data_IF_943380103767
#
_entry.id   IF_943380103767
#
_cell.length_a   1.000
_cell.length_b   1.000
_cell.length_c   1.000
_cell.angle_alpha   90.00
_cell.angle_beta   90.00
_cell.angle_gamma   90.00
#
_symmetry.space_group_name_H-M   'P 1'
#
loop_
_entity.id
_entity.type
_entity.pdbx_description
1 polymer ?
#
# COMPACT_ATOMS: atom_id res chain seq x y z
N UNK A 1 -7.17 -6.39 4.63
CA UNK A 1 -6.70 -7.52 4.14
C UNK A 1 -7.93 -8.69 5.12
N UNK A 2 -7.65 -8.77 6.25
CA UNK A 2 -8.46 -9.28 7.23
C UNK A 2 -9.77 -8.99 7.31
N UNK A 3 -10.55 -8.12 6.91
CA UNK A 3 -12.12 -8.04 6.51
C UNK A 3 -12.72 -8.54 5.38
N UNK A 4 -11.52 -8.38 4.25
CA UNK A 4 -11.76 -9.54 2.35
C UNK A 4 -11.22 -11.10 3.43
N UNK A 5 -10.41 -11.21 3.52
CA UNK A 5 -10.43 -13.01 3.75
C UNK A 5 -11.86 -12.97 5.11
N UNK A 6 -12.22 -12.44 5.89
CA UNK A 6 -13.62 -12.86 6.21
C UNK A 6 -14.89 -12.62 5.86
N UNK A 7 -14.93 -12.00 4.40
CA UNK A 7 -15.99 -11.79 3.64
C UNK A 7 -16.16 -12.81 2.51
N UNK A 8 -14.90 -13.45 2.10
CA UNK A 8 -14.74 -14.07 0.99
C UNK A 8 -13.57 -15.34 1.59
N UNK A 9 -14.38 -16.56 2.06
CA UNK A 9 -14.02 -18.08 2.48
C UNK A 9 -13.52 -18.60 1.27
N UNK A 10 -13.86 -18.70 0.20
CA UNK A 10 -13.45 -19.57 -0.92
C UNK A 10 -12.08 -18.71 -1.03
N UNK A 11 -11.12 -19.61 -1.36
CA UNK A 11 -9.84 -19.74 -1.71
C UNK A 11 -9.57 -18.54 -3.20
N UNK A 12 -10.76 -18.74 -4.04
CA UNK A 12 -10.38 -18.49 -5.13
C UNK A 12 -11.16 -17.13 -5.40
N UNK A 13 -12.16 -16.92 -5.05
CA UNK A 13 -12.96 -15.80 -4.20
C UNK A 13 -12.23 -14.58 -3.61
N UNK A 14 -11.63 -15.17 -2.55
CA UNK A 14 -10.51 -14.29 -1.76
C UNK A 14 -9.06 -13.95 -2.29
N UNK A 15 -8.89 -14.85 -3.23
CA UNK A 15 -7.37 -14.28 -4.47
C UNK A 15 -7.65 -13.29 -5.13
N UNK A 16 -9.19 -13.27 -5.85
CA UNK A 16 -9.55 -12.24 -6.39
C UNK A 16 -9.81 -10.72 -5.67
N UNK A 17 -10.00 -10.85 -4.94
CA UNK A 17 -10.47 -10.24 -3.87
C UNK A 17 -9.34 -9.18 -3.82
N UNK A 18 -8.73 -10.02 -3.09
CA UNK A 18 -7.17 -8.80 -2.57
C UNK A 18 -6.61 -9.03 -3.95
N UNK A 19 -6.78 -9.29 -5.29
CA UNK A 19 -5.71 -8.81 -6.22
C UNK A 19 -6.40 -7.53 -6.46
N UNK A 20 -7.50 -7.29 -6.47
CA UNK A 20 -8.42 -6.30 -6.66
C UNK A 20 -7.97 -4.87 -5.42
N UNK A 21 -8.16 -5.38 -4.36
CA UNK A 21 -7.58 -4.59 -3.52
C UNK A 21 -6.40 -3.81 -3.46
N UNK A 22 -5.39 -5.05 -3.66
CA UNK A 22 -4.01 -4.93 -3.91
C UNK A 22 -3.47 -3.68 -4.89
N UNK A 23 -4.32 -3.84 -6.17
CA UNK A 23 -4.40 -3.13 -7.66
C UNK A 23 -4.86 -2.04 -7.02
N UNK A 24 -5.78 -1.13 -6.44
CA UNK A 24 -6.25 -0.16 -5.94
C UNK A 24 -4.93 0.29 -5.02
N UNK A 25 -4.19 -0.21 -4.24
CA UNK A 25 -3.49 0.13 -3.26
C UNK A 25 -1.70 0.56 -4.49
N UNK A 26 -1.80 -0.38 -5.15
CA UNK A 26 -0.52 -0.21 -6.50
C UNK A 26 -0.98 0.92 -7.43
N UNK A 27 -2.46 1.54 -7.20
CA UNK A 27 -2.57 2.54 -7.93
C UNK A 27 -2.64 3.80 -7.54
N UNK A 28 -2.89 3.91 -5.96
CA UNK A 28 -2.61 5.01 -4.92
C UNK A 28 -1.17 5.40 -4.89
N UNK A 29 0.02 4.25 -4.54
CA UNK A 29 1.06 4.58 -4.88
C UNK A 29 1.72 4.92 -6.39
N UNK A 30 1.23 4.80 -7.23
CA UNK A 30 1.83 5.54 -8.41
C UNK A 30 1.10 6.69 -8.51
N UNK A 31 -0.22 7.25 -8.18
CA UNK A 31 -1.06 8.39 -8.83
C UNK A 31 -0.07 9.99 -7.61
N UNK A 32 0.04 8.89 -6.22
CA UNK A 32 0.23 9.69 -5.03
C UNK A 32 1.50 11.00 -5.06
N UNK A 33 2.72 10.57 -5.45
CA UNK A 33 3.59 11.48 -5.32
C UNK A 33 3.61 12.43 -7.14
N UNK A 34 2.94 12.01 -8.14
CA UNK A 34 3.30 13.41 -8.84
C UNK A 34 1.73 13.88 -8.75
N UNK A 35 0.88 13.40 -7.86
CA UNK A 35 -0.40 14.32 -7.37
C UNK A 35 -0.08 15.30 -6.45
N UNK A 36 0.35 14.97 -5.61
CA UNK A 36 1.27 15.83 -3.80
C UNK A 36 2.70 16.42 -4.36
N UNK A 37 3.32 16.22 -5.30
CA UNK A 37 4.27 17.05 -6.44
C UNK A 37 3.69 18.04 -7.06
N UNK A 38 2.93 18.00 -7.99
CA UNK A 38 2.28 19.27 -8.69
C UNK A 38 0.96 19.93 -7.65
N UNK A 39 0.11 19.44 -7.27
CA UNK A 39 -0.30 19.88 -6.20
C UNK A 39 0.19 21.22 -5.12
N UNK A 40 1.40 20.50 -4.29
CA UNK A 40 2.06 21.37 -3.92
C UNK A 40 2.97 22.58 -4.72
N UNK A 41 3.53 22.75 -5.49
CA UNK A 41 4.51 23.46 -6.61
C UNK A 41 2.76 24.31 -7.75
N UNK A 42 1.82 23.80 -7.56
CA UNK A 42 1.52 24.99 -8.93
C UNK A 42 0.43 25.16 -8.15
N UNK A 43 -1.15 24.93 -6.71
CA UNK A 43 -1.98 25.24 -6.20
C UNK A 43 -1.36 25.65 -5.04
N UNK A 44 -0.37 25.11 -4.19
CA UNK A 44 0.01 25.25 -2.70
C UNK A 44 0.18 24.30 -2.06
N UNK A 45 1.04 24.67 -1.07
CA UNK A 45 1.84 23.96 0.16
C UNK A 45 0.64 22.92 0.95
N UNK A 46 -0.86 23.52 1.05
CA UNK A 46 -1.68 23.14 2.24
C UNK A 46 -2.45 22.58 0.94
N UNK A 47 -2.71 22.24 0.02
CA UNK A 47 -3.86 22.13 -0.89
C UNK A 47 -3.51 20.23 -0.92
N UNK A 48 -2.44 19.62 -1.02
CA UNK A 48 -2.36 18.31 -1.28
C UNK A 48 -3.20 17.56 0.04
N UNK A 49 -2.94 18.40 1.59
CA UNK A 49 -3.44 17.89 2.74
C UNK A 49 -4.85 17.96 2.58
N UNK A 50 -5.42 18.76 2.45
CA UNK A 50 -6.61 19.79 2.33
C UNK A 50 -7.68 18.12 1.30
N UNK A 51 -6.74 18.28 0.32
CA UNK A 51 -7.58 17.35 -0.67
C UNK A 51 -7.38 15.60 -0.12
N UNK A 52 -6.28 15.24 0.43
CA UNK A 52 -5.91 14.02 1.36
C UNK A 52 -7.50 13.78 2.14
N UNK A 53 -7.42 14.96 3.03
CA UNK A 53 -8.20 15.21 4.27
C UNK A 53 -9.50 15.01 4.09
N UNK A 54 -10.26 15.67 2.92
CA UNK A 54 -11.26 15.32 2.14
C UNK A 54 -11.81 13.72 1.74
N UNK A 55 -10.93 13.64 1.20
CA UNK A 55 -10.81 12.04 0.65
C UNK A 55 -10.89 10.99 1.93
N UNK A 56 -10.37 11.07 2.69
CA UNK A 56 -10.45 10.21 3.54
C UNK A 56 -11.23 10.42 4.84
N UNK A 57 -11.99 11.74 4.59
CA UNK A 57 -13.54 11.79 5.59
C UNK A 57 -14.55 11.04 4.58
N UNK A 58 -14.38 11.40 3.36
CA UNK A 58 -15.75 10.55 2.14
C UNK A 58 -15.23 9.14 2.18
N UNK A 59 -14.12 8.69 1.94
CA UNK A 59 -14.14 7.15 2.26
C UNK A 59 -14.48 6.58 3.84
N UNK A 60 -14.12 7.45 4.78
CA UNK A 60 -14.66 7.06 6.72
C UNK A 60 -16.31 7.03 6.22
N UNK A 61 -17.02 7.89 5.38
CA UNK A 61 -18.61 7.67 5.48
C UNK A 61 -18.80 7.01 5.07
N UNK A 62 -18.23 6.67 3.72
CA UNK A 62 -18.32 5.35 2.77
C UNK A 62 -18.39 4.11 3.56
N UNK A 63 -17.27 3.95 4.38
CA UNK A 63 -16.97 3.12 4.80
C UNK A 63 -17.99 2.50 5.88
N UNK A 64 -18.62 3.68 6.75
CA UNK A 64 -19.46 3.53 7.90
C UNK A 64 -20.55 3.25 7.44
N UNK A 65 -21.28 3.33 6.16
CA UNK A 65 -22.20 3.30 5.79
C UNK A 65 -22.88 1.83 5.03
N UNK A 66 -21.59 1.61 4.78
CA UNK A 66 -21.56 0.23 3.78
C UNK A 66 -21.17 -0.74 4.31
N UNK A 67 -19.92 -1.07 5.07
CA UNK A 67 -19.54 -2.13 5.98
C UNK A 67 -20.26 -2.62 7.02
N UNK A 68 -21.98 -1.45 7.48
CA UNK A 68 -22.35 -1.95 8.96
C UNK A 68 -21.88 -2.49 9.75
N UNK A 69 -20.73 -1.74 10.60
CA UNK A 69 -20.39 -2.94 11.43
C UNK A 69 -20.99 -3.66 12.90
N UNK A 70 -20.62 -4.77 12.17
CA UNK A 70 -21.08 -6.21 12.79
C UNK A 70 -20.14 -6.59 13.84
N UNK A 71 -20.34 -6.42 15.01
CA UNK A 71 -18.88 -7.73 15.91
C UNK A 71 -19.77 -8.59 15.97
N UNK A 72 -18.97 -9.67 14.83
CA UNK A 72 -18.57 -10.94 14.85
C UNK A 72 -17.85 -11.27 16.10
N UNK A 73 -18.28 -12.21 16.71
CA UNK A 73 -17.72 -12.81 18.27
C UNK A 73 -16.84 -13.86 17.71
N UNK A 74 -15.66 -14.04 17.22
CA UNK A 74 -15.28 -15.40 17.52
C UNK A 74 -14.83 -15.77 18.18
N UNK A 75 -15.33 -17.52 18.72
CA UNK A 75 -15.50 -18.12 19.73
C UNK A 75 -14.06 -18.48 19.88
N UNK A 76 -12.85 -18.38 18.58
CA UNK A 76 -11.46 -18.78 19.08
C UNK A 76 -10.54 -17.59 19.95
N UNK A 77 -9.96 -18.23 20.87
CA UNK A 77 -9.01 -17.53 21.41
C UNK A 77 -7.95 -17.02 20.93
N UNK A 78 -7.41 -15.51 20.42
CA UNK A 78 -6.51 -15.25 19.80
C UNK A 78 -5.19 -15.50 20.18
N UNK A 79 -4.64 -16.04 19.07
CA UNK A 79 -3.25 -15.93 19.47
C UNK A 79 -2.18 -14.63 20.01
N UNK A 80 -1.62 -15.40 21.32
CA UNK A 80 -1.09 -13.75 21.93
C UNK A 80 -0.06 -13.64 20.92
N UNK A 81 -0.30 -11.65 21.22
CA UNK A 81 1.11 -11.12 20.03
C UNK A 81 2.63 -12.06 20.77
N UNK A 82 2.80 -12.05 21.99
CA UNK A 82 4.02 -12.45 22.36
C UNK A 82 4.10 -14.36 21.66
N UNK A 83 3.32 -14.68 21.54
CA UNK A 83 3.54 -16.07 20.57
C UNK A 83 3.67 -15.81 19.43
N UNK A 84 3.44 -14.94 18.64
CA UNK A 84 3.39 -14.80 17.13
C UNK A 84 4.86 -13.80 16.94
N UNK A 85 5.44 -12.78 17.55
CA UNK A 85 6.82 -12.56 17.77
C UNK A 85 8.02 -13.45 18.35
N UNK A 86 7.45 -14.56 18.99
CA UNK A 86 8.76 -15.72 19.26
C UNK A 86 8.29 -17.03 18.42
N UNK A 87 7.57 -16.64 17.44
CA UNK A 87 7.46 -17.88 16.39
C UNK A 87 8.78 -17.89 15.22
N UNK A 88 9.37 -18.61 15.05
CA UNK A 88 10.76 -18.31 14.19
C UNK A 88 10.41 -18.55 12.71
N UNK A 89 9.24 -18.83 12.26
CA UNK A 89 8.65 -18.96 10.51
C UNK A 89 8.12 -17.36 10.44
N UNK A 90 7.36 -16.54 11.57
CA UNK A 90 6.84 -15.47 11.42
C UNK A 90 8.29 -14.40 11.60
N UNK A 91 9.80 -14.61 12.33
CA UNK A 91 10.11 -13.91 12.30
C UNK A 91 11.13 -14.14 11.37
N UNK A 92 11.22 -15.10 10.86
CA UNK A 92 11.99 -14.99 9.29
C UNK A 92 11.88 -14.37 8.51
N UNK A 93 10.10 -14.47 8.53
CA UNK A 93 9.87 -13.85 7.24
C UNK A 93 9.24 -12.28 7.15
N UNK A 94 9.37 -11.97 8.76
CA UNK A 94 9.17 -10.67 8.59
C UNK A 94 10.52 -9.98 8.27
N UNK A 95 11.49 -10.55 8.89
CA UNK A 95 12.87 -10.44 8.42
C UNK A 95 13.47 -9.85 7.27
N UNK A 96 12.72 -11.24 6.60
CA UNK A 96 13.10 -11.08 5.05
C UNK A 96 12.66 -9.81 4.48
N UNK A 97 11.03 -9.74 4.61
CA UNK A 97 10.15 -8.50 4.33
C UNK A 97 10.54 -7.42 4.79
N UNK A 98 11.28 -7.21 5.84
CA UNK A 98 12.04 -5.52 5.84
C UNK A 98 13.01 -5.53 5.66
N UNK A 99 14.41 -6.78 5.09
CA UNK A 99 15.44 -6.54 4.17
C UNK A 99 15.47 -6.22 2.76
N UNK A 100 14.13 -7.16 2.23
CA UNK A 100 13.55 -6.35 1.12
C UNK A 100 13.18 -4.93 0.68
N UNK A 101 12.39 -4.74 1.69
CA UNK A 101 11.80 -3.31 1.85
C UNK A 101 12.70 -1.99 2.00
N UNK A 102 14.18 -2.44 2.87
CA UNK A 102 14.64 -1.24 3.30
C UNK A 102 15.76 -0.70 2.05
N UNK A 103 15.90 -1.64 0.91
CA UNK A 103 16.45 -0.44 -0.02
C UNK A 103 15.14 0.55 -0.78
N UNK A 104 13.90 0.16 -0.76
CA UNK A 104 12.99 1.11 -1.78
C UNK A 104 13.06 2.34 -0.57
N UNK A 105 12.33 1.71 0.96
CA UNK A 105 12.64 3.03 2.16
C UNK A 105 13.76 3.59 2.24
N UNK A 106 15.12 3.83 1.60
CA UNK A 106 16.15 4.06 1.82
C UNK A 106 16.08 5.63 0.59
N UNK A 107 15.72 4.79 -0.66
CA UNK A 107 15.31 5.33 -1.98
C UNK A 107 14.69 6.62 -1.78
N UNK A 108 13.31 6.55 -1.04
CA UNK A 108 12.23 7.23 -1.12
C UNK A 108 12.20 8.77 -0.28
N UNK A 109 13.36 8.92 0.66
CA UNK A 109 13.90 10.45 0.41
C UNK A 109 14.69 10.62 0.24
N UNK A 110 16.15 9.66 0.06
CA UNK A 110 17.55 10.40 -0.55
C UNK A 110 17.25 10.56 -1.78
N UNK A 111 16.39 10.10 -2.74
CA UNK A 111 16.54 10.14 -4.53
C UNK A 111 15.76 11.78 -4.54
N UNK A 112 14.86 11.89 -3.98
CA UNK A 112 14.70 13.35 -3.92
C UNK A 112 15.18 14.68 -3.77
N UNK A 113 15.69 14.31 -2.45
CA UNK A 113 16.67 15.38 -1.82
C UNK A 113 17.93 15.50 -3.07
N UNK A 114 18.58 13.90 -3.75
CA UNK A 114 19.60 14.10 -4.61
C UNK A 114 19.15 14.77 -5.82
N UNK A 115 18.17 14.32 -6.53
CA UNK A 115 17.47 15.15 -7.23
C UNK A 115 17.41 17.00 -7.65
N UNK A 116 17.23 17.32 -5.86
CA UNK A 116 17.22 18.60 -5.84
C UNK A 116 18.93 19.80 -5.53
N UNK A 117 19.73 18.82 -4.98
CA UNK A 117 21.21 18.93 -4.97
C UNK A 117 21.89 18.74 -6.41
N UNK A 118 21.96 18.38 -7.09
CA UNK A 118 22.24 17.88 -8.13
C UNK A 118 22.20 18.10 -9.74
N UNK A 119 20.43 18.32 -9.64
CA UNK A 119 20.03 18.23 -11.06
C UNK A 119 19.19 19.88 -10.84
N UNK A 120 18.80 20.32 -10.14
CA UNK A 120 18.05 21.51 -9.83
C UNK A 120 16.29 20.92 -10.07
N UNK A 121 16.15 19.85 -9.67
CA UNK A 121 14.94 19.36 -9.98
C UNK A 121 13.89 19.90 -9.09
N UNK A 122 12.66 20.86 -9.65
CA UNK A 122 11.42 21.21 -9.44
C UNK A 122 10.69 20.00 -8.82
N UNK A 123 9.68 20.24 -7.88
CA UNK A 123 9.18 19.55 -6.65
C UNK A 123 8.13 18.42 -7.63
N UNK A 124 7.59 18.66 -8.72
CA UNK A 124 6.94 17.81 -9.45
C UNK A 124 7.67 16.71 -9.88
N UNK A 125 8.94 17.31 -10.68
CA UNK A 125 9.67 16.35 -11.29
C UNK A 125 10.61 15.16 -10.27
N UNK A 126 10.51 15.62 -8.93
CA UNK A 126 10.76 14.55 -8.01
C UNK A 126 9.38 14.10 -7.79
N UNK A 127 8.30 14.32 -7.79
CA UNK A 127 7.32 13.76 -7.81
C UNK A 127 6.83 12.38 -8.80
N UNK A 128 7.67 12.59 -10.11
CA UNK A 128 7.24 12.03 -11.19
C UNK A 128 8.32 10.97 -11.39
N UNK A 129 9.46 11.15 -11.18
CA UNK A 129 10.78 10.13 -11.06
C UNK A 129 10.01 8.88 -10.54
N UNK A 130 9.16 8.43 -9.19
CA UNK A 130 8.40 7.60 -9.12
C UNK A 130 7.60 6.76 -10.30
N UNK A 131 7.26 7.17 -11.00
CA UNK A 131 6.72 6.72 -12.05
C UNK A 131 6.46 5.33 -12.73
N UNK A 132 8.19 5.68 -13.02
CA UNK A 132 8.52 4.35 -13.45
C UNK A 132 8.82 2.80 -12.20
N UNK A 133 8.83 2.84 -11.13
CA UNK A 133 8.63 2.28 -10.29
C UNK A 133 7.98 1.67 -10.03
N UNK A 134 6.49 2.93 -10.04
CA UNK A 134 5.09 2.24 -9.73
C UNK A 134 4.46 1.74 -10.61
N UNK A 135 4.82 2.04 -11.86
CA UNK A 135 4.31 1.16 -13.01
C UNK A 135 4.58 -0.25 -12.51
N UNK A 136 5.92 -0.17 -12.52
CA UNK A 136 6.94 -1.15 -12.40
C UNK A 136 6.21 -2.31 -11.31
N UNK A 137 6.12 -1.84 -10.34
CA UNK A 137 4.91 -2.31 -8.92
C UNK A 137 3.54 -2.96 -9.53
N UNK A 138 2.86 -1.62 -10.42
CA UNK A 138 1.68 -2.59 -10.92
C UNK A 138 1.74 -3.22 -11.63
N UNK A 139 2.49 -3.81 -12.97
CA UNK A 139 2.98 -4.54 -13.38
C UNK A 139 2.99 -5.74 -12.70
N UNK A 140 4.21 -5.72 -11.77
CA UNK A 140 4.74 -6.99 -11.01
C UNK A 140 3.38 -7.35 -9.94
N UNK A 141 2.87 -6.70 -9.27
CA UNK A 141 1.56 -7.17 -8.44
C UNK A 141 0.72 -7.71 -9.30
N UNK A 142 0.46 -7.54 -10.20
CA UNK A 142 -0.64 -7.51 -11.49
C UNK A 142 -0.54 -9.35 -11.99
N UNK A 143 0.38 -9.27 -12.53
CA UNK A 143 1.29 -10.86 -12.92
C UNK A 143 1.82 -11.72 -12.16
N UNK A 144 2.46 -11.28 -11.02
CA UNK A 144 3.19 -12.09 -9.96
C UNK A 144 2.08 -12.39 -8.95
N UNK A 145 0.54 -12.06 -8.65
CA UNK A 145 -0.42 -12.25 -7.73
C UNK A 145 -0.88 -13.93 -8.48
N UNK A 146 -1.40 -13.91 -9.58
CA UNK A 146 -1.83 -15.09 -10.24
C UNK A 146 -0.71 -16.18 -10.13
N UNK A 147 0.26 -15.66 -10.73
CA UNK A 147 1.39 -16.39 -10.88
C UNK A 147 2.17 -17.50 -9.13
N UNK A 148 2.19 -16.74 -8.18
CA UNK A 148 2.13 -16.72 -7.15
C UNK A 148 1.15 -18.08 -6.31
N UNK A 149 0.00 -17.91 -7.18
CA UNK A 149 -1.29 -18.76 -6.70
C UNK A 149 -1.27 -20.18 -7.35
N UNK A 150 -0.83 -20.06 -8.72
CA UNK A 150 -0.51 -21.26 -9.36
C UNK A 150 0.89 -22.05 -9.12
N UNK A 151 1.93 -21.77 -8.55
CA UNK A 151 3.04 -21.92 -8.43
C UNK A 151 3.29 -22.48 -6.66
N UNK A 152 2.66 -22.16 -6.16
CA UNK A 152 2.62 -22.04 -4.56
C UNK A 152 1.44 -23.29 -4.06
N UNK A 153 0.99 -23.77 -4.86
CA UNK A 153 0.49 -25.57 -4.61
C UNK A 153 1.21 -26.22 -5.19
#
# INVERSE_FOLDING_TARGET
MGMLAERYQDDKERGNAMGIALGGLALGVLIGPPFGGVMYEFVGKSAPFLVLSALALGDGLLQLLMLQPSVVYTEAEPPSLKSLVTDPYIILAAGAITFANMGIAMLEPSLPIWMMDTMGASRWKQGATFLPASISYLIGTNLFGPLGHRMGR
#
